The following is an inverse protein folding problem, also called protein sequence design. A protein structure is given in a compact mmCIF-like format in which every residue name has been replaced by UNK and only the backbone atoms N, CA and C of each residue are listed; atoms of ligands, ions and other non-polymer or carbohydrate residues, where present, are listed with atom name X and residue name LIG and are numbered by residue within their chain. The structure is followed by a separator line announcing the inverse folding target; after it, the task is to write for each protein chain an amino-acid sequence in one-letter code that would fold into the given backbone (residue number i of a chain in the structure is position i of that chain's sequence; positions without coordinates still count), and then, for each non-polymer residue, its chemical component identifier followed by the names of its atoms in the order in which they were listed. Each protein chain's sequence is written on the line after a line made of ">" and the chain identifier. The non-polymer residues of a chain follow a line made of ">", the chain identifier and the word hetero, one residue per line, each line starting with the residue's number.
data_IF_620084397534
#
_entry.id   IF_620084397534
#
_cell.length_a   1.000
_cell.length_b   1.000
_cell.length_c   1.000
_cell.angle_alpha   90.00
_cell.angle_beta   90.00
_cell.angle_gamma   90.00
#
_symmetry.space_group_name_H-M   'P 1'
#
loop_
_entity.id
_entity.type
_entity.pdbx_description
1 polymer ?
#
# COMPACT_ATOMS: atom_id res chain seq x y z
N UNK A 1 12.81 -21.28 -61.70
CA UNK A 1 11.99 -20.65 -60.58
C UNK A 1 13.09 -20.54 -59.31
N UNK A 2 12.81 -19.07 -59.02
CA UNK A 2 13.38 -18.21 -58.17
C UNK A 2 14.34 -18.61 -57.43
N UNK A 3 15.77 -18.14 -57.87
CA UNK A 3 16.05 -16.98 -56.52
C UNK A 3 16.87 -16.56 -55.31
N UNK A 4 18.10 -16.81 -54.86
CA UNK A 4 18.64 -16.61 -53.94
C UNK A 4 18.20 -16.29 -52.66
N UNK A 5 19.03 -16.50 -51.42
CA UNK A 5 19.14 -16.04 -50.38
C UNK A 5 20.62 -16.48 -49.70
N UNK A 6 21.48 -15.38 -49.86
CA UNK A 6 22.05 -14.36 -48.97
C UNK A 6 21.97 -14.07 -47.57
N UNK A 7 23.33 -13.85 -47.18
CA UNK A 7 23.59 -13.87 -45.97
C UNK A 7 22.61 -12.45 -45.21
N UNK A 8 22.50 -12.63 -44.16
CA UNK A 8 22.12 -11.04 -43.36
C UNK A 8 22.32 -11.54 -41.93
N UNK A 9 23.60 -10.87 -41.52
CA UNK A 9 24.19 -10.67 -39.83
C UNK A 9 23.22 -9.92 -39.77
N UNK A 10 23.23 -9.24 -38.33
CA UNK A 10 22.60 -8.59 -37.69
C UNK A 10 21.08 -8.16 -37.13
N UNK A 11 20.93 -8.19 -35.84
CA UNK A 11 21.27 -7.26 -34.84
C UNK A 11 20.44 -7.32 -33.36
N UNK A 12 21.52 -7.36 -32.47
CA UNK A 12 21.90 -6.82 -31.18
C UNK A 12 20.43 -7.41 -30.26
N UNK A 13 20.70 -8.36 -29.44
CA UNK A 13 19.44 -7.81 -28.05
C UNK A 13 19.81 -6.93 -27.50
N UNK A 14 19.25 -5.76 -27.72
CA UNK A 14 18.95 -4.21 -26.78
C UNK A 14 18.23 -5.15 -25.76
N UNK A 15 19.23 -4.49 -24.32
CA UNK A 15 18.83 -4.99 -23.64
C UNK A 15 17.14 -4.45 -23.12
N UNK A 16 15.67 -4.57 -23.37
CA UNK A 16 14.76 -3.96 -23.11
C UNK A 16 15.30 -3.01 -22.08
N UNK A 17 15.08 -1.65 -22.17
CA UNK A 17 14.87 -0.57 -21.12
C UNK A 17 13.84 -0.93 -20.10
N UNK A 18 14.16 -1.11 -19.20
CA UNK A 18 12.87 -1.38 -18.19
C UNK A 18 11.83 -0.14 -17.70
N UNK A 19 10.73 -0.45 -18.31
CA UNK A 19 9.35 0.26 -18.21
C UNK A 19 9.50 1.00 -16.93
N UNK A 20 9.52 2.19 -16.58
CA UNK A 20 9.30 2.69 -15.46
C UNK A 20 8.06 2.29 -14.34
N UNK A 21 6.71 1.84 -14.99
CA UNK A 21 6.12 0.67 -14.35
C UNK A 21 6.77 -0.97 -13.67
N UNK A 22 7.73 -0.83 -14.92
CA UNK A 22 7.98 -2.13 -14.21
C UNK A 22 8.95 -2.16 -13.13
N UNK A 23 9.66 -1.23 -13.34
CA UNK A 23 10.58 -0.80 -11.88
C UNK A 23 10.04 -0.86 -10.84
N UNK A 24 8.68 0.33 -10.94
CA UNK A 24 7.96 0.83 -9.51
C UNK A 24 7.42 -0.81 -9.58
N UNK A 25 6.96 -1.73 -10.11
CA UNK A 25 6.43 -3.27 -10.00
C UNK A 25 7.14 -3.91 -8.97
N UNK A 26 8.63 -4.26 -9.61
CA UNK A 26 10.25 -5.20 -9.19
C UNK A 26 10.22 -4.30 -7.93
N UNK A 27 10.18 -3.19 -7.31
CA UNK A 27 9.91 -2.40 -6.46
C UNK A 27 9.27 -2.93 -5.26
N UNK A 28 7.94 -2.99 -5.67
CA UNK A 28 6.93 -4.13 -4.65
C UNK A 28 7.19 -5.60 -4.10
N UNK A 29 7.59 -5.83 -5.35
CA UNK A 29 8.36 -7.52 -4.95
C UNK A 29 9.45 -7.60 -3.91
N UNK A 30 10.76 -6.59 -4.43
CA UNK A 30 11.62 -6.57 -3.22
C UNK A 30 11.35 -5.63 -1.72
N UNK A 31 10.26 -5.21 -1.73
CA UNK A 31 9.36 -4.47 -0.65
C UNK A 31 9.22 -5.52 0.05
N UNK A 32 8.16 -6.71 -0.47
CA UNK A 32 7.95 -7.72 0.09
C UNK A 32 8.78 -8.90 0.60
N UNK A 33 9.91 -9.18 -0.45
CA UNK A 33 10.80 -10.11 -0.16
C UNK A 33 11.69 -9.65 1.45
N UNK A 34 12.25 -8.25 1.37
CA UNK A 34 12.61 -7.81 2.42
C UNK A 34 11.67 -7.86 3.81
N UNK A 35 10.00 -7.24 3.67
CA UNK A 35 9.59 -7.42 4.99
C UNK A 35 9.38 -8.81 5.24
N UNK A 36 9.56 -9.65 4.72
CA UNK A 36 9.33 -11.68 4.95
C UNK A 36 10.75 -11.62 6.25
N UNK A 37 11.33 -11.66 5.07
CA UNK A 37 13.17 -11.51 5.95
C UNK A 37 13.23 -10.85 7.65
N UNK A 38 13.47 -9.94 7.16
CA UNK A 38 13.71 -8.69 8.53
C UNK A 38 12.70 -7.92 9.01
N UNK A 39 12.36 -8.04 8.79
CA UNK A 39 10.64 -6.88 9.03
C UNK A 39 11.03 -5.14 8.65
N UNK A 40 12.55 -5.26 7.95
CA UNK A 40 12.85 -4.28 7.43
C UNK A 40 13.71 -2.86 8.31
N UNK A 41 14.77 -2.60 7.91
CA UNK A 41 15.14 -0.96 8.92
C UNK A 41 15.11 -0.08 8.44
N UNK A 42 15.18 0.83 8.24
CA UNK A 42 15.01 2.17 7.76
C UNK A 42 16.14 2.65 6.77
N UNK A 43 17.36 1.88 6.97
CA UNK A 43 18.81 1.79 6.15
C UNK A 43 18.39 0.54 5.50
N UNK A 44 17.93 -0.34 5.13
CA UNK A 44 17.30 -1.16 4.06
C UNK A 44 16.60 -0.71 3.07
N UNK A 45 15.17 -0.02 3.34
CA UNK A 45 14.30 1.04 3.04
C UNK A 45 15.24 2.12 1.97
N UNK A 46 16.28 2.64 2.59
CA UNK A 46 16.97 3.95 1.80
C UNK A 46 17.63 3.34 0.93
N UNK A 47 18.15 1.96 1.11
CA UNK A 47 18.91 1.08 -0.39
C UNK A 47 17.83 0.65 -1.34
N UNK A 48 16.80 0.16 -0.81
CA UNK A 48 15.72 -0.11 -1.94
C UNK A 48 15.22 1.23 -2.79
N UNK A 49 15.33 2.33 -2.18
CA UNK A 49 14.20 3.37 -2.88
C UNK A 49 15.74 3.46 -3.96
N UNK A 50 16.75 3.65 -3.52
CA UNK A 50 18.05 4.21 -4.06
C UNK A 50 18.20 3.32 -5.11
N UNK A 51 17.94 2.08 -5.28
CA UNK A 51 18.39 1.28 -6.60
C UNK A 51 17.07 1.18 -7.03
N UNK A 52 15.37 1.24 -7.09
CA UNK A 52 14.63 1.61 -7.36
C UNK A 52 14.70 3.28 -8.71
N UNK A 53 15.06 4.07 -8.01
CA UNK A 53 15.68 5.27 -8.57
C UNK A 53 17.08 5.37 -9.42
N UNK A 54 17.86 4.48 -8.89
CA UNK A 54 18.83 3.89 -10.12
C UNK A 54 18.45 3.47 -11.20
N UNK A 55 16.99 2.94 -11.67
CA UNK A 55 16.70 2.06 -12.71
C UNK A 55 15.60 2.79 -13.18
N UNK A 56 14.97 3.91 -12.54
CA UNK A 56 13.81 5.30 -12.82
C UNK A 56 14.76 6.16 -13.23
N UNK A 57 15.62 5.85 -14.56
CA UNK A 57 16.34 7.28 -15.56
C UNK A 57 15.69 7.87 -16.01
N UNK A 58 16.47 8.87 -16.56
CA UNK A 58 15.49 9.50 -17.97
C UNK A 58 15.85 8.68 -18.73
N UNK A 59 16.55 7.42 -19.66
CA UNK A 59 16.51 6.48 -20.41
C UNK A 59 15.62 5.15 -20.50
N UNK A 60 15.01 5.34 -18.63
CA UNK A 60 13.90 4.31 -18.79
C UNK A 60 12.98 4.60 -19.63
N UNK A 61 12.05 3.31 -19.74
CA UNK A 61 10.68 3.79 -20.93
C UNK A 61 10.07 4.62 -20.76
N UNK A 62 8.93 5.05 -21.77
CA UNK A 62 8.25 6.07 -21.64
C UNK A 62 7.69 6.24 -20.12
N UNK A 63 8.16 7.73 -19.51
CA UNK A 63 7.05 8.21 -18.22
C UNK A 63 6.22 8.52 -18.00
N UNK A 64 5.65 8.08 -19.14
CA UNK A 64 3.68 8.17 -19.23
C UNK A 64 3.01 7.30 -19.94
N UNK A 65 4.00 6.05 -20.40
CA UNK A 65 3.51 5.17 -20.47
C UNK A 65 2.56 4.50 -19.99
N UNK A 66 1.07 4.19 -19.75
CA UNK A 66 -0.12 3.59 -19.01
C UNK A 66 0.07 2.23 -19.10
N UNK A 67 0.24 1.24 -18.16
CA UNK A 67 -0.45 -0.04 -18.06
C UNK A 67 -2.05 -0.53 -18.51
N UNK A 68 -2.10 -1.67 -18.39
CA UNK A 68 -3.48 -1.72 -19.09
C UNK A 68 -4.87 -1.56 -18.20
N UNK A 69 -4.74 -0.75 -17.13
CA UNK A 69 -5.86 -0.26 -16.23
C UNK A 69 -5.81 1.35 -16.67
N UNK A 70 -4.70 1.86 -17.62
CA UNK A 70 -4.69 3.55 -18.10
C UNK A 70 -3.83 3.87 -17.08
N UNK A 71 -2.92 3.15 -16.39
CA UNK A 71 -2.21 3.97 -14.92
C UNK A 71 -0.66 4.23 -15.42
N UNK A 72 -0.13 5.88 -15.89
CA UNK A 72 0.78 6.13 -15.92
C UNK A 72 1.64 6.10 -14.35
N UNK A 73 3.57 5.60 -14.68
CA UNK A 73 4.16 5.51 -13.95
C UNK A 73 3.78 6.75 -12.20
N UNK A 74 3.36 7.66 -12.47
CA UNK A 74 3.02 8.49 -11.21
C UNK A 74 1.75 7.94 -10.60
N UNK A 75 0.84 7.40 -11.47
CA UNK A 75 -0.29 6.64 -10.90
C UNK A 75 0.06 6.07 -9.77
N UNK A 76 0.65 4.98 -10.29
CA UNK A 76 1.66 3.78 -9.71
C UNK A 76 2.20 3.74 -8.32
N UNK A 77 2.80 5.08 -8.62
CA UNK A 77 3.71 5.15 -7.34
C UNK A 77 3.33 5.83 -6.10
N UNK A 78 2.11 6.52 -6.59
CA UNK A 78 1.06 7.68 -5.51
C UNK A 78 0.17 6.32 -5.30
N UNK A 79 -0.79 5.26 -5.64
CA UNK A 79 -1.23 4.34 -5.20
C UNK A 79 -0.50 3.69 -3.80
N UNK A 80 0.70 2.85 -4.53
CA UNK A 80 1.48 2.64 -3.90
C UNK A 80 2.47 3.49 -2.68
N UNK A 81 2.19 4.56 -2.44
CA UNK A 81 3.01 4.95 -1.68
C UNK A 81 4.54 5.04 -1.47
N UNK A 82 4.91 5.51 -3.18
CA UNK A 82 6.20 5.30 -3.08
C UNK A 82 6.49 6.99 -3.62
N UNK A 83 6.95 7.89 -2.23
CA UNK A 83 6.61 8.93 -2.08
C UNK A 83 8.12 9.53 -3.15
N UNK A 84 9.40 8.86 -3.04
CA UNK A 84 10.74 8.51 -3.36
C UNK A 84 10.50 8.97 -4.50
N UNK A 85 9.87 7.96 -5.72
CA UNK A 85 9.24 7.92 -7.00
C UNK A 85 7.99 8.88 -7.19
N UNK A 86 7.22 9.38 -6.63
CA UNK A 86 6.48 10.24 -6.74
C UNK A 86 7.39 11.67 -6.84
N UNK A 87 8.53 12.31 -5.75
CA UNK A 87 8.93 13.14 -6.46
C UNK A 87 9.90 13.38 -7.08
N UNK A 88 10.73 12.14 -7.61
CA UNK A 88 11.52 12.28 -8.70
C UNK A 88 11.30 12.67 -10.33
N UNK A 89 9.80 11.58 -10.00
CA UNK A 89 8.67 11.44 -11.50
C UNK A 89 8.24 13.33 -12.04
N UNK A 90 7.75 13.80 -10.81
CA UNK A 90 7.37 15.17 -10.74
C UNK A 90 8.35 16.09 -11.26
N UNK A 91 9.87 15.89 -10.96
CA UNK A 91 10.55 17.01 -11.45
C UNK A 91 10.67 16.85 -13.30
N UNK A 92 10.68 15.99 -13.77
CA UNK A 92 10.30 15.94 -15.64
C UNK A 92 8.91 16.55 -16.11
N UNK A 93 9.14 17.54 -17.16
CA UNK A 93 8.62 17.58 -17.58
C UNK A 93 7.39 17.30 -18.69
N UNK A 94 7.53 16.32 -18.97
CA UNK A 94 6.46 15.42 -19.47
C UNK A 94 5.66 14.39 -18.60
N UNK A 95 6.08 14.20 -17.66
CA UNK A 95 5.04 13.70 -16.33
C UNK A 95 4.01 14.90 -16.13
N UNK A 96 4.78 16.23 -15.88
CA UNK A 96 3.66 17.18 -15.24
C UNK A 96 2.61 17.55 -16.27
N UNK A 97 3.09 17.22 -17.60
CA UNK A 97 2.07 17.27 -18.68
C UNK A 97 0.46 16.39 -18.68
N UNK A 98 1.41 14.96 -18.13
CA UNK A 98 0.18 14.13 -17.84
C UNK A 98 -0.35 13.61 -16.42
N UNK A 99 -0.35 15.17 -15.13
CA UNK A 99 -0.32 14.92 -14.15
C UNK A 99 -1.94 14.66 -13.34
N UNK A 100 -2.76 15.02 -14.33
CA UNK A 100 -4.31 14.72 -14.40
C UNK A 100 -4.95 14.09 -15.23
N UNK A 101 -4.26 13.01 -15.66
CA UNK A 101 -4.20 12.12 -16.61
C UNK A 101 -5.42 11.03 -15.68
N UNK A 102 -6.38 10.45 -16.18
CA UNK A 102 -6.92 9.32 -15.42
C UNK A 102 -7.07 8.35 -15.90
N UNK A 103 -7.06 6.99 -14.98
CA UNK A 103 -7.06 5.83 -15.14
C UNK A 103 -8.30 5.22 -15.76
N UNK A 104 -7.98 4.05 -16.31
CA UNK A 104 -10.19 3.14 -16.23
C UNK A 104 -10.68 3.18 -15.62
N UNK A 105 -10.64 3.69 -14.24
CA UNK A 105 -11.79 3.88 -13.04
C UNK A 105 -11.58 5.06 -12.86
N UNK A 106 -11.31 6.56 -14.03
CA UNK A 106 -11.24 7.87 -13.71
C UNK A 106 -10.74 8.23 -12.64
N UNK A 107 -9.58 7.37 -12.00
CA UNK A 107 -8.60 8.25 -10.87
C UNK A 107 -7.63 8.70 -11.35
N UNK A 108 -7.07 10.16 -10.33
CA UNK A 108 -5.90 10.45 -10.92
C UNK A 108 -5.41 10.11 -10.45
N UNK A 109 -3.71 10.68 -10.48
CA UNK A 109 -2.34 10.21 -8.92
C UNK A 109 -3.11 11.18 -7.81
N UNK A 110 -3.28 11.78 -7.84
CA UNK A 110 -4.07 12.61 -6.99
C UNK A 110 -4.72 11.78 -5.57
N UNK A 111 -6.12 11.19 -6.54
CA UNK A 111 -6.83 10.33 -6.14
C UNK A 111 -6.94 9.16 -5.77
N UNK A 112 -5.78 8.47 -6.64
CA UNK A 112 -4.78 7.39 -6.02
C UNK A 112 -4.23 7.55 -4.38
N UNK A 113 -3.48 8.45 -4.43
CA UNK A 113 -2.87 8.95 -3.23
C UNK A 113 -3.79 9.34 -2.00
N UNK A 114 -5.18 9.47 -2.38
CA UNK A 114 -5.96 9.64 -1.03
C UNK A 114 -6.12 8.27 -0.99
N UNK A 115 -6.68 7.56 -1.66
CA UNK A 115 -6.98 5.95 -0.96
C UNK A 115 -5.80 5.53 -0.27
N UNK A 116 -4.91 5.79 -0.41
CA UNK A 116 -3.80 5.07 0.90
C UNK A 116 -3.64 3.22 0.14
N UNK A 117 -3.77 2.78 -0.63
CA UNK A 117 -4.01 1.31 -1.17
C UNK A 117 -3.31 0.24 -0.10
N UNK A 118 -2.41 0.65 0.06
CA UNK A 118 -1.31 -0.30 0.55
C UNK A 118 -1.49 -0.61 2.12
N UNK A 119 -2.30 0.80 2.91
CA UNK A 119 -2.52 0.53 4.21
C UNK A 119 -3.81 0.74 4.85
N UNK A 120 -4.44 0.90 3.26
CA UNK A 120 -6.43 0.87 4.00
C UNK A 120 -7.20 -0.41 3.13
N UNK A 121 -6.74 -1.05 2.22
CA UNK A 121 -7.24 -2.23 1.63
C UNK A 121 -7.70 -3.27 3.36
N UNK A 122 -7.71 -3.79 4.42
CA UNK A 122 -8.60 -4.05 5.11
C UNK A 122 -9.19 -3.11 5.51
N UNK A 123 -9.57 -1.37 5.58
CA UNK A 123 -11.07 -1.01 5.79
C UNK A 123 -11.63 -1.21 4.59
N UNK A 124 -11.46 -1.39 3.42
CA UNK A 124 -12.46 -1.78 2.32
C UNK A 124 -13.39 -3.37 2.44
N UNK A 125 -12.25 -4.33 2.73
CA UNK A 125 -12.86 -5.64 3.47
C UNK A 125 -12.09 -6.27 4.71
N UNK A 126 -12.74 -6.01 5.62
CA UNK A 126 -12.03 -6.22 7.17
C UNK A 126 -12.36 -6.98 7.35
N UNK A 127 -13.30 -8.62 6.90
CA UNK A 127 -13.05 -9.32 7.08
C UNK A 127 -12.49 -10.65 6.45
N UNK A 128 -11.71 -9.86 5.61
CA UNK A 128 -10.69 -10.46 4.50
C UNK A 128 -9.07 -11.46 5.29
N UNK A 129 -9.91 -13.02 5.15
CA UNK A 129 -8.70 -13.97 5.43
C UNK A 129 -7.73 -14.28 4.73
N UNK A 130 -7.37 -13.99 3.49
CA UNK A 130 -6.98 -14.38 2.22
C UNK A 130 -5.74 -13.51 2.19
N UNK A 131 -4.23 -14.56 2.70
CA UNK A 131 -3.06 -14.03 2.59
C UNK A 131 -2.88 -13.10 1.72
N UNK A 132 -2.84 -13.50 -0.17
CA UNK A 132 -2.73 -12.57 -1.06
C UNK A 132 -3.20 -11.51 -1.05
N UNK A 133 -4.03 -11.20 -0.09
CA UNK A 133 -4.36 -9.27 0.15
C UNK A 133 -4.02 -9.03 1.85
N UNK A 134 -4.13 -9.48 2.62
CA UNK A 134 -3.44 -9.02 3.93
C UNK A 134 -1.87 -9.51 4.21
N UNK A 135 -1.42 -10.37 3.54
CA UNK A 135 0.06 -10.53 3.64
C UNK A 135 0.81 -9.61 3.10
N UNK A 136 0.68 -9.29 1.66
CA UNK A 136 1.74 -8.11 1.38
C UNK A 136 1.24 -6.91 1.94
N UNK A 137 -0.02 -6.42 2.31
CA UNK A 137 -0.09 -5.83 2.89
C UNK A 137 0.63 -5.60 4.49
N UNK A 138 0.35 -6.39 5.20
CA UNK A 138 1.14 -6.50 7.13
C UNK A 138 2.84 -6.63 6.91
N UNK A 139 3.13 -7.09 5.60
CA UNK A 139 4.70 -7.41 5.25
C UNK A 139 5.32 -6.24 4.77
N UNK A 140 4.70 -5.79 4.10
CA UNK A 140 5.24 -3.69 3.21
C UNK A 140 4.69 -3.27 4.89
N UNK A 141 4.06 -3.35 5.73
CA UNK A 141 3.45 -1.98 6.72
C UNK A 141 4.61 -1.27 7.15
N UNK A 142 5.48 -1.88 7.75
CA UNK A 142 6.58 -1.11 8.50
C UNK A 142 7.49 -0.47 7.17
N UNK A 143 7.54 -0.85 5.88
CA UNK A 143 8.06 0.46 5.23
C UNK A 143 6.65 1.61 6.00
N UNK A 144 5.63 1.29 5.24
CA UNK A 144 4.32 2.61 5.15
C UNK A 144 4.63 3.09 6.93
N UNK A 145 4.63 2.59 7.68
CA UNK A 145 4.95 3.02 9.30
C UNK A 145 6.46 3.96 9.68
N UNK A 146 7.39 3.35 8.87
CA UNK A 146 8.55 4.17 8.65
C UNK A 146 8.48 5.66 7.80
N UNK A 147 8.25 5.75 6.43
CA UNK A 147 7.96 6.47 5.69
C UNK A 147 6.42 7.14 5.73
N UNK A 148 5.69 7.28 6.16
CA UNK A 148 4.04 8.13 6.26
C UNK A 148 4.29 8.33 5.25
N UNK A 149 3.69 7.72 3.96
CA UNK A 149 4.51 8.38 2.39
C UNK A 149 3.04 9.27 1.74
N UNK A 150 1.60 8.90 2.19
CA UNK A 150 0.57 9.36 1.84
C UNK A 150 0.15 10.58 1.79
N UNK A 151 0.40 11.61 3.00
CA UNK A 151 0.38 12.69 3.02
C UNK A 151 0.99 13.53 2.62
N UNK A 152 2.41 13.46 2.33
CA UNK A 152 3.25 14.38 1.63
C UNK A 152 3.73 13.89 0.16
N UNK A 153 2.50 12.33 -0.63
CA UNK A 153 2.74 12.71 -1.91
C UNK A 153 1.44 13.70 -2.05
N UNK A 154 0.31 13.46 -1.59
CA UNK A 154 -0.97 14.54 -1.62
C UNK A 154 -0.59 15.71 -1.96
N UNK A 155 0.43 16.24 -1.09
CA UNK A 155 0.75 17.79 -0.83
C UNK A 155 1.78 17.71 -2.09
N UNK A 156 2.82 17.01 -2.69
CA UNK A 156 3.80 17.19 -3.53
C UNK A 156 2.96 17.14 -4.80
N UNK A 157 1.45 16.36 -5.14
CA UNK A 157 1.02 16.70 -6.45
C UNK A 157 0.32 17.86 -5.97
N UNK A 158 -0.64 18.37 -5.55
CA UNK A 158 -0.84 19.59 -5.40
C UNK A 158 0.37 20.75 -5.67
N UNK A 159 0.97 20.65 -5.32
CA UNK A 159 2.34 21.99 -5.03
C UNK A 159 2.84 21.48 -6.88
N UNK A 160 2.80 20.32 -7.29
CA UNK A 160 3.08 20.11 -9.08
C UNK A 160 1.42 20.59 -10.02
N UNK A 161 0.54 20.77 -9.01
CA UNK A 161 -0.32 21.88 -9.98
C UNK A 161 -2.07 20.56 -10.18
N UNK A 162 -1.64 19.50 -9.42
CA UNK A 162 -2.73 18.55 -9.25
C UNK A 162 -4.17 19.10 -9.22
N UNK A 163 -5.62 18.62 -9.79
CA UNK A 163 -6.67 18.84 -9.56
C UNK A 163 -6.99 18.16 -7.82
N UNK A 164 -7.71 18.83 -7.40
CA UNK A 164 -8.85 18.00 -6.47
C UNK A 164 -9.91 17.47 -6.71
N UNK A 165 -10.21 16.46 -7.47
CA UNK A 165 -11.36 16.13 -7.74
C UNK A 165 -12.13 14.67 -6.61
N UNK A 166 -12.41 15.35 -5.80
CA UNK A 166 -13.22 14.10 -4.39
C UNK A 166 -14.25 13.41 -5.04
N UNK A 167 -15.08 14.36 -5.35
CA UNK A 167 -16.50 13.43 -5.41
C UNK A 167 -16.42 12.04 -6.41
N UNK A 168 -16.02 12.11 -7.41
CA UNK A 168 -15.82 10.39 -8.04
C UNK A 168 -14.99 9.59 -7.16
N UNK A 169 -13.80 10.17 -6.14
CA UNK A 169 -13.34 9.05 -5.19
C UNK A 169 -13.89 8.64 -4.35
N UNK A 170 -15.12 9.43 -3.78
CA UNK A 170 -16.08 8.90 -2.72
C UNK A 170 -16.93 7.75 -3.51
N UNK A 171 -17.62 7.74 -4.66
CA UNK A 171 -18.68 7.94 -5.04
C UNK A 171 -17.72 6.17 -5.37
N UNK A 172 -16.53 6.09 -6.14
CA UNK A 172 -16.10 4.86 -6.30
C UNK A 172 -15.53 4.29 -5.27
N UNK A 173 -15.05 4.62 -3.99
CA UNK A 173 -14.73 3.71 -3.09
C UNK A 173 -16.07 3.39 -2.28
N UNK A 174 -17.16 4.35 -2.32
CA UNK A 174 -18.44 3.17 -1.86
C UNK A 174 -19.02 2.17 -2.52
N UNK A 175 -18.76 2.75 -3.96
CA UNK A 175 -19.12 1.11 -4.58
C UNK A 175 -18.25 0.21 -4.90
N UNK A 176 -16.88 0.03 -4.69
CA UNK A 176 -16.05 -0.80 -4.73
C UNK A 176 -15.69 -1.72 -3.43
N UNK A 177 -16.46 -1.04 -2.27
CA UNK A 177 -16.35 -1.34 -1.08
C UNK A 177 -17.36 -1.73 -0.13
N UNK A 178 -18.04 -2.37 -0.47
CA UNK A 178 -19.94 -2.94 -0.07
C UNK A 178 -20.17 -3.30 1.06
N UNK A 179 -18.66 -4.18 1.72
CA UNK A 179 -18.45 -4.62 2.88
C UNK A 179 -17.70 -3.92 3.82
N UNK A 180 -17.11 -2.47 3.90
CA UNK A 180 -16.77 -2.12 4.91
C UNK A 180 -17.72 -1.85 5.85
N UNK A 181 -17.14 -1.64 7.04
CA UNK A 181 -17.96 -1.23 8.55
C UNK A 181 -19.11 -0.14 8.10
N UNK A 182 -20.12 0.05 8.15
CA UNK A 182 -21.55 0.91 8.52
C UNK A 182 -20.34 2.77 8.55
N UNK A 183 -19.92 2.30 9.69
CA UNK A 183 -19.72 3.80 10.05
C UNK A 183 -18.52 4.47 9.52
N UNK A 184 -17.37 3.67 8.61
CA UNK A 184 -16.77 4.12 7.75
C UNK A 184 -17.33 4.78 6.91
N UNK A 185 -18.37 3.84 5.73
CA UNK A 185 -19.20 3.95 4.67
C UNK A 185 -19.67 6.04 4.92
N UNK A 186 -20.19 5.82 6.45
CA UNK A 186 -21.01 6.95 6.23
C UNK A 186 -20.15 8.33 6.28
N UNK A 187 -18.98 8.48 7.04
CA UNK A 187 -17.93 9.31 7.13
C UNK A 187 -17.06 9.43 5.28
N UNK A 188 -17.09 8.36 5.17
CA UNK A 188 -16.66 8.70 3.33
C UNK A 188 -17.70 9.32 2.40
N UNK A 189 -19.31 8.81 2.90
CA UNK A 189 -20.22 9.51 2.30
C UNK A 189 -20.58 11.66 2.38
N UNK A 190 -20.09 11.47 3.84
CA UNK A 190 -20.12 12.78 4.21
C UNK A 190 -19.26 13.57 3.59
N UNK A 191 -18.68 14.74 4.56
CA UNK A 191 -17.68 15.52 4.07
C UNK A 191 -16.44 15.56 4.51
N UNK A 192 -16.14 14.36 5.50
CA UNK A 192 -14.84 14.09 6.67
C UNK A 192 -13.79 14.16 5.38
N UNK A 193 -12.24 14.32 5.41
CA UNK A 193 -11.42 14.26 4.45
C UNK A 193 -11.11 12.59 4.00
N UNK A 194 -11.44 12.31 2.72
CA UNK A 194 -11.23 10.89 2.26
C UNK A 194 -9.87 10.01 3.01
N UNK A 195 -9.08 10.17 2.60
CA UNK A 195 -7.74 9.46 3.14
C UNK A 195 -7.57 9.58 4.87
N UNK A 196 -7.89 10.36 5.35
CA UNK A 196 -7.70 10.28 6.93
C UNK A 196 -9.10 9.27 7.11
N UNK A 197 -9.95 9.48 6.44
CA UNK A 197 -11.29 8.13 7.29
C UNK A 197 -11.13 6.84 6.51
N UNK A 198 -10.20 6.78 5.45
CA UNK A 198 -9.75 5.51 5.67
C UNK A 198 -8.59 4.94 5.83
N UNK A 199 -7.80 5.90 6.15
CA UNK A 199 -6.52 5.69 7.24
C UNK A 199 -6.63 5.18 8.89
N UNK A 200 -8.17 5.92 9.63
CA UNK A 200 -8.56 5.37 10.55
C UNK A 200 -9.39 4.15 10.51
N UNK A 201 -10.43 4.29 9.50
CA UNK A 201 -11.13 2.96 9.24
C UNK A 201 -9.73 1.79 9.46
N UNK A 202 -8.83 1.88 8.48
CA UNK A 202 -7.98 0.81 8.28
C UNK A 202 -7.44 0.38 9.89
N UNK A 203 -6.66 1.19 10.43
CA UNK A 203 -6.68 1.23 11.67
C UNK A 203 -7.12 0.93 12.54
N UNK A 204 -8.74 0.64 12.57
CA UNK A 204 -9.81 0.11 13.36
C UNK A 204 -10.04 -1.70 13.38
N UNK A 205 -9.91 -1.76 12.04
CA UNK A 205 -9.71 -2.97 11.80
C UNK A 205 -8.62 -3.88 11.85
N UNK A 206 -7.73 -2.99 11.72
CA UNK A 206 -5.72 -3.81 12.19
C UNK A 206 -6.20 -4.01 13.85
N UNK A 207 -6.25 -3.04 14.51
CA UNK A 207 -6.80 -2.83 16.43
C UNK A 207 -7.33 -3.92 16.47
N UNK A 208 -9.23 -4.44 15.86
CA UNK A 208 -9.84 -4.93 16.08
C UNK A 208 -9.78 -6.73 15.97
N UNK A 209 -8.33 -6.93 15.12
CA UNK A 209 -7.82 -8.05 14.60
C UNK A 209 -7.03 -8.78 16.00
N UNK A 210 -6.24 -7.47 15.92
CA UNK A 210 -4.98 -8.02 16.96
C UNK A 210 -5.47 -8.00 18.44
N UNK A 211 -6.56 -7.27 18.69
CA UNK A 211 -7.25 -7.83 20.00
C UNK A 211 -7.85 -8.86 20.47
N UNK A 212 -8.89 -9.34 18.96
CA UNK A 212 -9.60 -10.74 18.74
C UNK A 212 -8.89 -11.52 19.25
N UNK A 213 -7.45 -11.55 18.16
CA UNK A 213 -6.61 -12.56 18.39
C UNK A 213 -6.15 -12.80 19.85
N UNK A 214 -5.66 -12.02 20.65
CA UNK A 214 -5.08 -12.06 21.77
C UNK A 214 -6.16 -12.82 22.93
N UNK A 215 -7.59 -12.50 22.53
CA UNK A 215 -8.71 -12.99 23.30
C UNK A 215 -9.59 -14.32 22.89
N UNK A 216 -9.21 -14.54 21.48
CA UNK A 216 -8.99 -15.84 21.07
C UNK A 216 -8.27 -16.90 22.12
N UNK A 217 -7.09 -16.49 22.09
CA UNK A 217 -5.86 -17.42 22.48
C UNK A 217 -6.35 -17.67 23.73
N UNK A 218 -6.70 -16.58 25.03
CA UNK A 218 -7.28 -16.49 26.10
C UNK A 218 -8.58 -17.22 26.54
N UNK A 219 -9.32 -17.20 25.26
CA UNK A 219 -11.05 -18.05 25.46
C UNK A 219 -10.45 -19.70 25.49
N UNK A 220 -9.31 -20.26 24.45
CA UNK A 220 -8.59 -21.21 24.14
C UNK A 220 -7.80 -22.34 25.63
N UNK A 221 -7.10 -21.13 26.06
CA UNK A 221 -6.76 -21.15 27.93
C UNK A 221 -7.83 -21.73 28.60
N UNK A 222 -8.52 -20.93 28.78
CA UNK A 222 -9.84 -20.84 29.82
C UNK A 222 -10.47 -21.93 29.23
N UNK A 223 -10.31 -23.00 28.14
CA UNK A 223 -11.21 -23.85 28.02
C UNK A 223 -10.51 -24.87 28.03
N UNK A 224 -9.53 -24.98 27.78
CA UNK A 224 -8.69 -26.25 27.82
C UNK A 224 -8.47 -26.52 30.01
N UNK A 225 -8.78 -25.49 30.59
CA UNK A 225 -8.20 -25.39 31.81
C UNK A 225 -9.23 -25.53 32.75
N UNK A 226 -11.17 -25.77 31.74
CA UNK A 226 -12.25 -25.14 32.59
C UNK A 226 -12.41 -26.43 33.78
N UNK A 227 -11.92 -27.36 33.78
CA UNK A 227 -12.25 -28.58 35.08
C UNK A 227 -11.14 -28.79 35.75
N UNK A 228 -9.93 -27.96 35.51
CA UNK A 228 -8.77 -28.60 36.85
C UNK A 228 -8.55 -27.72 37.59
N UNK A 229 -8.64 -28.21 38.47
CA UNK A 229 -8.33 -27.76 40.16
C UNK A 229 -7.66 -27.28 40.27
N UNK A 230 -6.32 -27.11 39.75
CA UNK A 230 -5.26 -26.03 39.88
C UNK A 230 -4.68 -25.11 39.02
N UNK A 231 -6.02 -24.85 38.00
CA UNK A 231 -6.16 -23.86 37.02
C UNK A 231 -5.74 -22.47 36.92
N UNK A 232 -6.19 -22.24 38.34
CA UNK A 232 -6.47 -20.20 38.53
C UNK A 232 -5.36 -19.43 38.46
N UNK A 233 -4.30 -19.96 38.67
CA UNK A 233 -2.90 -19.37 38.13
C UNK A 233 -2.85 -19.60 36.66
N UNK A 234 -3.05 -20.45 35.91
CA UNK A 234 -2.85 -20.38 34.20
C UNK A 234 -3.71 -19.29 33.80
N UNK A 235 -5.21 -19.24 33.98
CA UNK A 235 -5.74 -18.41 33.83
C UNK A 235 -5.65 -17.44 34.15
N UNK A 236 -4.71 -16.63 35.34
CA UNK A 236 -4.80 -15.50 35.50
C UNK A 236 -3.38 -14.65 34.56
N UNK A 237 -2.51 -15.78 34.53
CA UNK A 237 -1.61 -15.74 33.57
C UNK A 237 -1.45 -15.16 31.89
N UNK A 238 -2.37 -15.89 31.98
CA UNK A 238 -3.34 -15.88 30.20
C UNK A 238 -3.52 -14.79 30.06
N UNK A 239 -4.25 -14.12 30.97
CA UNK A 239 -5.42 -13.12 31.21
C UNK A 239 -4.28 -11.91 31.06
N UNK A 240 -3.12 -11.63 32.15
CA UNK A 240 -1.97 -10.89 31.98
C UNK A 240 -1.26 -11.17 30.28
N UNK A 241 -1.39 -11.76 30.06
CA UNK A 241 -0.24 -11.89 28.51
C UNK A 241 -1.81 -11.38 27.53
N UNK A 242 -2.43 -11.86 27.68
CA UNK A 242 -3.99 -10.95 26.71
C UNK A 242 -3.96 -9.89 26.49
N UNK A 243 -3.49 -9.01 28.23
CA UNK A 243 -3.92 -7.45 28.28
C UNK A 243 -2.63 -6.72 28.21
N UNK A 244 -1.18 -7.55 28.28
CA UNK A 244 -0.27 -7.46 27.89
C UNK A 244 0.08 -7.29 26.08
N UNK A 245 -0.88 -8.08 25.28
CA UNK A 245 -0.77 -8.34 23.86
C UNK A 245 -1.74 -6.84 23.08
N UNK A 246 -2.41 -6.65 23.67
CA UNK A 246 -3.60 -5.85 23.55
C UNK A 246 -2.86 -4.30 23.77
N UNK A 247 -2.08 -4.05 24.67
CA UNK A 247 -1.54 -3.05 24.67
C UNK A 247 -0.28 -2.87 24.06
N UNK A 248 0.18 -3.86 23.57
CA UNK A 248 1.52 -4.04 22.47
C UNK A 248 1.10 -3.86 21.21
N UNK A 249 -0.16 -4.13 20.89
CA UNK A 249 -0.95 -3.81 19.68
C UNK A 249 -0.97 -2.37 19.10
N UNK A 250 -1.54 -1.46 20.48
CA UNK A 250 -1.37 -0.03 20.16
C UNK A 250 -0.22 0.69 19.51
N UNK A 251 1.21 -0.24 20.33
CA UNK A 251 2.40 0.46 20.24
C UNK A 251 2.83 0.13 18.55
N UNK A 252 2.70 -1.21 18.35
CA UNK A 252 3.16 -1.49 17.33
C UNK A 252 2.59 -0.69 16.05
N UNK A 253 0.99 -0.09 16.31
CA UNK A 253 0.54 0.78 14.98
C UNK A 253 0.48 2.18 15.36
N UNK A 254 1.64 2.37 16.10
CA UNK A 254 1.82 3.72 16.67
C UNK A 254 2.31 4.22 15.11
N UNK A 255 2.03 5.47 15.20
CA UNK A 255 2.51 5.89 13.40
C UNK A 255 1.85 5.67 12.37
N UNK A 256 0.85 4.56 12.33
CA UNK A 256 -0.54 4.10 11.43
C UNK A 256 -1.19 5.68 10.76
N UNK A 257 -1.51 6.48 11.88
CA UNK A 257 -2.15 8.02 11.32
C UNK A 257 -0.91 8.72 11.47
N UNK A 258 -0.85 9.68 10.29
CA UNK A 258 -0.18 10.95 10.40
C UNK A 258 -0.53 11.77 11.43
N UNK A 259 0.50 12.43 11.43
CA UNK A 259 0.65 13.30 12.92
C UNK A 259 -0.11 14.74 12.77
#
# INVERSE_FOLDING_TARGET
>A
MRWLAAAALAIWGQGAFADAADVLRDFAERLYSVGEADAGTSEIWVRLEADALHRLSDEAGSLTVTDDNGRTPLMIAAANGYGFAVNWLLRRAEVRRTLDLRDAEGLSAYDLSQLALRKTALACRPRAESSAVVTPMLVGLPYYLDRKPYPAISVALLEAGAERADTDLRAYWLNACPTASPELRERIAGDAPVQRSLLEGALGVLAAKCTEEARLRHRSIERMFANRRDAAGVIAQSRAQMEDRIAACADELAGFLPD
#
